data_IF_642164889810
#
_entry.id   IF_642164889810
#
_cell.length_a   1.000
_cell.length_b   1.000
_cell.length_c   1.000
_cell.angle_alpha   90.00
_cell.angle_beta   90.00
_cell.angle_gamma   90.00
#
_symmetry.space_group_name_H-M   'P 1'
#
loop_
_entity.id
_entity.type
_entity.pdbx_description
1 polymer ?
#
# COMPACT_ATOMS: atom_id res chain seq x y z
N UNK A 1 -3.51 -10.67 18.50
CA UNK A 1 -3.63 -9.13 17.36
C UNK A 1 -2.51 -9.45 15.68
N UNK A 2 -3.35 -9.10 15.06
CA UNK A 2 -2.57 -9.07 13.82
C UNK A 2 -3.07 -8.19 12.71
N UNK A 3 -1.80 -8.08 11.83
CA UNK A 3 -1.94 -7.15 10.51
C UNK A 3 -2.21 -7.01 9.45
N UNK A 4 -3.33 -6.35 9.19
CA UNK A 4 -3.25 -6.47 7.41
C UNK A 4 -2.82 -5.26 6.77
N UNK A 5 -2.32 -5.49 5.45
CA UNK A 5 -1.96 -4.32 4.66
C UNK A 5 -2.39 -4.33 3.21
N UNK A 6 -2.60 -3.51 2.80
CA UNK A 6 -2.93 -3.41 1.36
C UNK A 6 -1.98 -2.26 0.56
N UNK A 7 -1.37 -3.11 -0.69
CA UNK A 7 -0.50 -2.16 -1.33
C UNK A 7 0.55 -1.21 -0.63
N UNK A 8 1.62 -1.85 0.27
CA UNK A 8 2.26 -1.26 1.15
C UNK A 8 3.09 -0.57 0.59
N UNK A 9 3.88 0.40 1.27
CA UNK A 9 5.72 0.59 0.70
C UNK A 9 6.47 0.59 1.79
N UNK A 10 7.47 -0.52 1.78
CA UNK A 10 8.78 -0.80 2.43
C UNK A 10 9.86 -0.16 1.88
N UNK A 11 10.13 0.65 1.29
CA UNK A 11 11.15 1.35 -0.09
C UNK A 11 10.34 2.11 -0.88
N UNK A 12 11.40 3.12 -1.41
CA UNK A 12 11.24 3.75 -2.68
C UNK A 12 11.80 3.18 -4.48
N UNK A 13 10.94 3.16 -4.68
CA UNK A 13 11.09 2.88 -6.22
C UNK A 13 11.49 3.76 -7.41
N UNK A 14 11.73 3.40 -7.95
CA UNK A 14 12.31 4.11 -9.76
C UNK A 14 10.76 4.04 -10.13
N UNK A 15 9.99 3.03 -10.03
CA UNK A 15 8.71 3.36 -10.56
C UNK A 15 7.56 4.10 -9.61
N UNK A 16 7.67 3.88 -8.93
CA UNK A 16 6.89 5.27 -7.60
C UNK A 16 7.43 6.28 -7.87
N UNK A 17 8.53 6.90 -7.90
CA UNK A 17 8.79 8.23 -8.25
C UNK A 17 8.18 8.92 -9.78
N UNK A 18 8.44 7.71 -10.57
CA UNK A 18 8.39 8.33 -11.39
C UNK A 18 6.30 8.46 -12.27
N UNK A 19 5.73 7.26 -11.13
CA UNK A 19 4.14 7.33 -11.14
C UNK A 19 3.59 8.96 -10.03
N UNK A 20 4.32 9.20 -9.01
CA UNK A 20 4.46 10.25 -8.44
C UNK A 20 4.55 12.10 -9.01
N UNK A 21 5.39 11.55 -10.24
CA UNK A 21 5.92 12.63 -10.48
C UNK A 21 4.53 12.83 -11.82
N UNK A 22 4.07 11.98 -12.40
CA UNK A 22 3.40 11.46 -13.02
C UNK A 22 1.67 12.76 -12.44
N UNK A 23 1.29 12.32 -11.32
CA UNK A 23 0.25 12.77 -10.21
C UNK A 23 0.48 13.91 -10.38
N UNK A 24 1.65 14.51 -9.79
CA UNK A 24 1.99 15.85 -9.69
C UNK A 24 1.43 16.57 -10.74
N UNK A 25 2.28 16.34 -12.24
CA UNK A 25 1.38 17.21 -13.30
C UNK A 25 -0.08 17.20 -13.53
N UNK A 26 -0.54 15.91 -13.09
CA UNK A 26 -1.76 16.07 -13.35
C UNK A 26 -2.75 16.56 -12.30
N UNK A 27 -2.19 16.76 -11.05
CA UNK A 27 -2.82 17.96 -9.73
C UNK A 27 -2.52 19.35 -10.51
N UNK A 28 -1.85 19.69 -11.34
CA UNK A 28 -1.30 20.95 -11.49
C UNK A 28 -1.51 21.59 -13.23
N UNK A 29 -2.22 20.30 -13.58
CA UNK A 29 -2.73 20.37 -15.35
C UNK A 29 -3.70 20.00 -15.81
N UNK A 30 -5.11 19.23 -15.16
CA UNK A 30 -6.15 18.62 -14.70
C UNK A 30 -6.83 19.12 -13.99
N UNK A 31 -7.96 18.61 -13.75
CA UNK A 31 -9.17 18.84 -13.07
C UNK A 31 -9.11 17.89 -11.78
N UNK A 32 -7.78 17.24 -11.53
CA UNK A 32 -7.63 16.65 -10.28
C UNK A 32 -8.05 17.51 -8.92
N UNK A 33 -7.15 18.55 -8.71
CA UNK A 33 -7.76 19.60 -7.74
C UNK A 33 -8.75 19.81 -7.68
N UNK A 34 -9.72 20.25 -8.51
CA UNK A 34 -11.27 20.38 -8.41
C UNK A 34 -12.13 19.32 -8.15
N UNK A 35 -11.49 17.88 -8.60
CA UNK A 35 -12.06 16.55 -7.74
C UNK A 35 -11.74 16.51 -6.73
N UNK A 36 -10.65 16.20 -5.88
CA UNK A 36 -10.38 16.66 -4.77
C UNK A 36 -10.85 17.60 -3.34
N UNK A 37 -11.31 18.77 -4.31
CA UNK A 37 -12.35 19.93 -3.56
C UNK A 37 -13.44 19.55 -3.11
N UNK A 38 -13.81 18.62 -3.79
CA UNK A 38 -15.34 18.07 -3.00
C UNK A 38 -15.10 17.48 -2.22
N UNK A 39 -13.97 16.36 -1.32
CA UNK A 39 -14.04 15.83 -0.07
C UNK A 39 -13.09 16.62 1.00
N UNK A 40 -12.09 17.25 0.42
CA UNK A 40 -11.45 17.80 1.27
C UNK A 40 -11.18 19.45 1.21
N UNK A 41 -11.66 20.38 2.52
CA UNK A 41 -11.46 21.85 2.71
C UNK A 41 -10.17 22.50 2.10
N UNK A 42 -9.08 21.45 2.39
CA UNK A 42 -7.97 22.02 1.91
C UNK A 42 -7.36 20.99 0.85
N UNK A 43 -7.38 21.13 -0.62
CA UNK A 43 -6.81 19.86 -1.22
C UNK A 43 -5.30 19.84 -1.71
N UNK A 44 -5.16 21.19 -1.32
CA UNK A 44 -3.67 21.75 -1.73
C UNK A 44 -2.25 20.78 -0.52
N UNK A 45 -3.51 20.60 1.04
CA UNK A 45 -2.61 20.52 1.84
C UNK A 45 -2.72 18.76 1.51
N UNK A 46 -3.67 18.07 1.76
CA UNK A 46 -4.07 17.06 1.13
C UNK A 46 -3.39 16.04 0.60
N UNK A 47 -2.86 17.20 -0.70
CA UNK A 47 -1.75 16.08 -2.26
C UNK A 47 -0.55 16.19 -1.70
N UNK A 48 -0.02 18.19 -1.53
CA UNK A 48 1.48 18.13 -1.22
C UNK A 48 2.08 17.64 -0.22
N UNK A 49 1.21 17.40 0.95
CA UNK A 49 1.66 16.62 1.83
C UNK A 49 2.27 15.55 1.77
N UNK A 50 1.95 14.69 0.85
CA UNK A 50 2.49 13.41 0.14
C UNK A 50 3.24 13.16 -0.66
N UNK A 51 3.20 14.28 -1.83
CA UNK A 51 3.57 14.20 -2.89
C UNK A 51 4.67 14.56 -3.11
N UNK A 52 5.24 15.82 -2.14
CA UNK A 52 6.95 16.59 -2.70
C UNK A 52 7.71 15.49 -1.68
N UNK A 53 7.22 14.91 -0.60
CA UNK A 53 8.30 13.75 0.09
C UNK A 53 8.75 12.73 -0.39
N UNK A 54 7.34 11.94 -1.52
CA UNK A 54 7.96 11.15 -2.31
C UNK A 54 8.88 11.18 -3.59
N UNK A 55 9.24 12.87 -3.76
CA UNK A 55 9.45 13.88 -5.24
C UNK A 55 10.90 14.15 -4.23
N UNK A 56 11.24 14.17 -2.45
CA UNK A 56 12.55 14.85 -2.28
C UNK A 56 13.94 13.77 -2.84
N UNK A 57 14.85 14.16 -2.78
CA UNK A 57 15.75 13.66 -3.76
C UNK A 57 16.34 12.24 -2.42
N UNK A 58 17.09 13.21 -1.31
CA UNK A 58 17.44 12.41 0.05
C UNK A 58 15.98 11.26 0.27
N UNK A 59 14.72 11.47 -0.19
CA UNK A 59 13.61 10.09 0.50
C UNK A 59 14.40 9.04 -0.51
N UNK A 60 14.53 9.08 -1.48
CA UNK A 60 14.86 7.83 -2.43
C UNK A 60 15.75 7.06 -2.03
N UNK A 61 16.55 7.17 -0.89
CA UNK A 61 17.32 6.53 -0.14
C UNK A 61 16.00 5.75 1.09
N UNK A 62 15.40 6.16 1.35
CA UNK A 62 14.50 5.71 2.88
C UNK A 62 14.32 3.95 2.08
N UNK A 63 13.87 3.57 3.41
CA UNK A 63 13.43 2.01 3.63
C UNK A 63 12.58 1.95 4.88
N UNK A 64 12.15 0.80 5.34
CA UNK A 64 11.34 0.75 6.83
C UNK A 64 11.85 -0.70 6.82
N UNK A 65 12.31 -1.84 5.67
CA UNK A 65 12.56 -2.98 5.54
C UNK A 65 13.11 -3.81 7.43
N UNK A 66 14.71 -2.64 7.81
CA UNK A 66 14.51 -3.35 9.07
C UNK A 66 13.79 -3.09 10.50
N UNK A 67 13.38 -1.69 10.30
CA UNK A 67 11.81 -1.79 11.24
C UNK A 67 10.49 -2.53 10.88
N UNK A 68 10.13 -2.92 10.17
CA UNK A 68 9.39 -4.00 9.98
C UNK A 68 9.86 -5.49 10.29
N UNK A 69 10.66 -5.97 10.30
CA UNK A 69 11.58 -7.18 11.00
C UNK A 69 11.19 -7.35 12.49
N UNK A 70 10.40 -6.50 13.63
CA UNK A 70 10.33 -6.64 14.72
C UNK A 70 8.53 -7.17 15.04
N UNK A 71 7.85 -7.09 13.59
CA UNK A 71 6.92 -7.26 13.46
C UNK A 71 6.52 -9.17 13.56
N UNK A 72 6.08 -9.33 15.21
CA UNK A 72 5.90 -10.64 15.72
C UNK A 72 4.55 -10.95 15.43
N UNK A 73 3.43 -10.40 14.89
CA UNK A 73 2.02 -11.07 15.02
C UNK A 73 2.13 -11.48 13.21
N UNK A 74 1.01 -12.36 13.41
CA UNK A 74 0.37 -12.93 12.31
C UNK A 74 0.39 -11.59 10.75
N UNK A 75 0.53 -11.50 9.70
CA UNK A 75 0.87 -10.44 8.94
C UNK A 75 0.56 -11.00 7.32
N UNK A 76 -0.71 -10.34 7.12
CA UNK A 76 -1.52 -10.19 5.39
C UNK A 76 -0.86 -8.63 4.79
N UNK A 77 -0.03 -9.32 3.57
CA UNK A 77 0.41 -8.43 2.55
C UNK A 77 -0.26 -8.71 1.84
N UNK A 78 -1.04 -7.74 0.84
CA UNK A 78 -1.86 -7.77 -0.39
C UNK A 78 -1.31 -6.88 -1.34
N UNK A 79 -1.08 -7.12 -2.58
CA UNK A 79 -1.15 -6.14 -3.55
C UNK A 79 -1.56 -6.16 -4.91
N UNK A 80 -2.05 -5.79 -5.94
CA UNK A 80 -2.21 -5.58 -7.16
C UNK A 80 -0.98 -6.06 -8.13
N UNK A 81 -1.16 -6.90 -9.01
CA UNK A 81 -0.21 -6.84 -10.03
C UNK A 81 -0.07 -5.76 -11.08
N UNK A 82 -1.15 -5.46 -11.28
CA UNK A 82 -0.84 -4.00 -12.08
C UNK A 82 -1.20 -2.26 -11.16
N UNK A 83 -0.42 -2.56 -10.09
CA UNK A 83 -0.26 -1.58 -9.32
C UNK A 83 0.44 -0.43 -9.82
N UNK A 84 0.49 0.71 -10.15
CA UNK A 84 1.28 1.83 -11.00
C UNK A 84 2.34 2.47 -10.13
N UNK A 85 1.97 2.60 -8.70
CA UNK A 85 3.38 2.91 -7.47
C UNK A 85 3.91 1.82 -7.08
N UNK A 86 3.72 0.83 -6.93
CA UNK A 86 4.61 0.10 -6.13
C UNK A 86 4.63 -1.49 -7.23
N UNK A 87 5.75 -2.16 -7.02
CA UNK A 87 6.06 -3.24 -7.52
C UNK A 87 5.58 -4.28 -6.37
N UNK A 88 5.57 -6.03 -6.70
CA UNK A 88 5.56 -6.72 -6.01
C UNK A 88 6.75 -6.77 -4.97
N UNK A 89 7.61 -6.34 -4.92
CA UNK A 89 8.80 -6.14 -4.38
C UNK A 89 7.91 -5.50 -2.38
N UNK A 90 7.32 -5.10 -2.88
CA UNK A 90 6.71 -4.18 -1.51
C UNK A 90 6.21 -5.20 -0.74
N UNK A 91 5.59 -6.45 -1.07
CA UNK A 91 4.97 -7.23 -0.17
C UNK A 91 6.17 -8.30 0.03
N UNK A 92 6.63 -8.78 -1.23
CA UNK A 92 7.95 -9.83 -1.39
C UNK A 92 8.86 -9.36 -0.46
N UNK A 93 9.21 -8.20 -0.05
CA UNK A 93 10.52 -8.11 0.91
C UNK A 93 9.98 -7.82 2.37
N UNK A 94 8.14 -7.61 2.62
CA UNK A 94 8.00 -7.64 4.06
C UNK A 94 8.04 -9.28 3.73
N UNK A 95 7.80 -10.19 3.22
CA UNK A 95 7.79 -11.53 3.04
C UNK A 95 8.87 -12.43 3.71
N UNK A 96 10.32 -11.80 3.17
CA UNK A 96 11.67 -12.04 3.73
C UNK A 96 12.00 -11.40 4.92
N UNK A 97 11.09 -10.47 5.46
CA UNK A 97 11.87 -9.61 6.82
C UNK A 97 10.78 -10.34 7.77
N UNK A 98 9.74 -11.04 7.58
CA UNK A 98 8.35 -11.28 8.46
C UNK A 98 7.99 -12.44 7.68
N UNK A 99 8.62 -13.86 8.11
CA UNK A 99 8.34 -14.77 7.85
C UNK A 99 6.95 -15.64 7.62
N UNK A 100 6.41 -15.27 8.96
CA UNK A 100 5.07 -15.47 9.01
C UNK A 100 3.70 -15.11 8.22
N UNK A 101 4.23 -13.78 6.97
CA UNK A 101 3.18 -13.27 6.35
C UNK A 101 2.62 -14.01 5.45
N UNK A 102 1.39 -13.81 5.35
CA UNK A 102 0.35 -14.33 4.18
C UNK A 102 0.50 -13.31 2.77
N UNK A 103 0.95 -13.91 1.53
CA UNK A 103 0.99 -12.90 0.33
C UNK A 103 -0.57 -13.05 -0.36
N UNK A 104 -0.99 -12.33 -0.99
CA UNK A 104 -2.02 -12.18 -2.14
C UNK A 104 -1.74 -11.01 -2.70
N UNK A 105 -1.54 -11.42 -3.85
CA UNK A 105 -0.96 -11.07 -5.36
C UNK A 105 -2.56 -11.49 -6.28
N UNK A 106 -3.08 -9.59 -6.74
CA UNK A 106 -4.38 -10.14 -7.24
C UNK A 106 -3.91 -9.91 -8.87
N UNK A 107 -4.06 -10.44 -9.29
CA UNK A 107 -4.30 -10.26 -10.66
C UNK A 107 -5.35 -9.05 -11.74
N UNK A 108 -5.08 -8.23 -12.05
CA UNK A 108 -6.21 -7.10 -12.78
C UNK A 108 -6.53 -6.34 -11.59
N UNK A 109 -5.86 -5.81 -10.67
CA UNK A 109 -5.30 -4.74 -9.93
C UNK A 109 -4.45 -4.02 -9.60
N UNK A 110 -4.83 -2.74 -9.35
CA UNK A 110 -4.20 -1.58 -9.16
C UNK A 110 -3.72 -1.33 -7.83
N UNK A 111 -3.56 -0.05 -7.25
CA UNK A 111 -2.95 0.25 -5.79
C UNK A 111 -3.96 0.17 -4.90
N UNK A 112 -5.17 0.11 -5.06
CA UNK A 112 -6.48 0.18 -4.68
C UNK A 112 -7.14 -1.23 -4.80
N UNK A 113 -6.53 -2.35 -4.09
CA UNK A 113 -7.10 -3.67 -3.90
C UNK A 113 -8.25 -3.67 -3.69
N UNK A 114 -8.84 -3.30 -2.08
CA UNK A 114 -9.83 -3.17 -1.97
C UNK A 114 -11.08 -2.21 -2.67
N UNK A 115 -11.16 -1.36 -3.96
CA UNK A 115 -12.00 -0.73 -4.54
C UNK A 115 -11.66 -1.97 -5.97
N UNK A 116 -10.71 -2.14 -6.61
CA UNK A 116 -10.66 -2.93 -8.12
C UNK A 116 -11.40 -4.43 -7.37
N UNK A 117 -10.94 -5.18 -6.38
CA UNK A 117 -11.35 -6.69 -6.04
C UNK A 117 -11.73 -6.51 -4.18
N UNK A 118 -13.14 -5.41 -3.74
CA UNK A 118 -13.57 -5.81 -2.63
C UNK A 118 -14.22 -7.29 -2.30
N UNK A 119 -14.53 -8.04 -3.21
CA UNK A 119 -14.98 -9.55 -2.73
C UNK A 119 -13.33 -10.48 -2.45
N UNK A 120 -12.65 -10.33 -3.23
CA UNK A 120 -11.22 -10.83 -2.65
C UNK A 120 -10.55 -10.54 -1.42
N UNK A 121 -10.82 -9.66 -1.85
CA UNK A 121 -10.14 -8.30 -0.66
C UNK A 121 -10.84 -9.31 0.88
N UNK A 122 -12.36 -9.11 0.82
CA UNK A 122 -12.89 -9.10 2.09
C UNK A 122 -12.71 -10.94 2.50
N UNK A 123 -13.00 -11.55 1.52
CA UNK A 123 -12.46 -13.04 1.75
C UNK A 123 -11.49 -13.43 2.29
N UNK A 124 -10.38 -13.15 1.79
CA UNK A 124 -8.81 -13.15 2.18
C UNK A 124 -8.53 -12.75 3.78
N UNK A 125 -9.39 -11.28 4.06
CA UNK A 125 -9.66 -10.61 5.61
C UNK A 125 -10.15 -11.42 5.44
N UNK A 126 -11.23 -12.03 5.66
CA UNK A 126 -12.12 -12.82 6.77
C UNK A 126 -11.45 -13.80 7.02
N UNK A 127 -11.07 -14.86 5.98
CA UNK A 127 -9.98 -16.00 6.51
C UNK A 127 -9.07 -16.04 7.44
N UNK A 128 -8.13 -14.48 7.01
CA UNK A 128 -6.97 -14.46 7.86
C UNK A 128 -7.25 -14.55 9.33
N UNK A 129 -8.26 -13.55 9.79
CA UNK A 129 -8.95 -13.29 10.61
C UNK A 129 -9.53 -14.46 11.46
N UNK A 130 -10.42 -15.55 10.68
CA UNK A 130 -10.49 -16.68 11.20
C UNK A 130 -9.28 -17.45 11.48
N UNK A 131 -8.60 -17.86 10.85
CA UNK A 131 -7.10 -18.50 11.24
C UNK A 131 -6.40 -17.80 12.48
N UNK A 132 -6.67 -16.81 12.36
CA UNK A 132 -5.77 -16.46 13.69
C UNK A 132 -6.31 -15.73 14.99
N UNK A 133 -7.47 -15.95 14.73
CA UNK A 133 -8.47 -15.70 16.21
C UNK A 133 -8.44 -17.76 16.70
N UNK A 134 -7.80 -17.31 18.01
CA UNK A 134 -8.63 -18.52 18.83
C UNK A 134 -9.54 -18.67 19.52
N UNK A 135 -10.10 -19.07 18.66
CA UNK A 135 -11.88 -19.82 19.39
C UNK A 135 -11.35 -20.97 20.44
N UNK A 136 -11.92 -20.85 21.77
CA UNK A 136 -11.82 -22.28 22.23
C UNK A 136 -13.28 -22.93 21.41
N UNK A 137 -12.62 -23.87 20.77
CA UNK A 137 -13.48 -24.89 20.47
C UNK A 137 -13.67 -25.54 21.51
N UNK A 138 -13.89 -25.58 22.54
CA UNK A 138 -14.37 -26.47 24.08
C UNK A 138 -16.13 -26.53 23.73
#
# INVERSE_FOLDING_TARGET
AGAIVLAPHILVEDLSVASIAKAKTAYETTDLKQRLAKYHDDPDSAFWGWNRIWLHPPFKQWSIEDEIASIACPLLAVQGLDDEYGTLEQIRGIARRVPQTELLELPQCGHSPHKDQPQAVIEAVARFIRSHTTGDNT
#
